data_IF_483740379906
#
_entry.id   IF_483740379906
#
_cell.length_a   1.000
_cell.length_b   1.000
_cell.length_c   1.000
_cell.angle_alpha   90.00
_cell.angle_beta   90.00
_cell.angle_gamma   90.00
#
_symmetry.space_group_name_H-M   'P 1'
#
loop_
_entity.id
_entity.type
_entity.pdbx_description
1 polymer ?
#
# COMPACT_ATOMS: atom_id res chain seq x y z
N UNK A 1 18.65 18.81 14.82
CA UNK A 1 17.80 17.52 14.50
C UNK A 1 16.30 17.28 14.86
N UNK A 2 16.47 17.66 13.08
CA UNK A 2 14.74 16.90 12.58
C UNK A 2 14.05 15.81 12.82
N UNK A 3 13.38 15.59 14.02
CA UNK A 3 12.86 14.93 13.80
C UNK A 3 11.65 14.37 12.97
N UNK A 4 11.58 14.03 11.84
CA UNK A 4 10.74 13.96 11.39
C UNK A 4 9.81 12.75 12.18
N UNK A 5 8.57 13.85 12.33
CA UNK A 5 7.11 12.45 13.10
C UNK A 5 6.55 12.26 11.71
N UNK A 6 6.78 10.94 12.21
CA UNK A 6 6.78 9.59 11.04
C UNK A 6 5.18 9.83 11.30
N UNK A 7 4.50 11.01 10.12
CA UNK A 7 2.80 10.95 9.07
C UNK A 7 2.79 9.24 9.37
N UNK A 8 2.20 8.80 9.97
CA UNK A 8 1.50 7.87 9.90
C UNK A 8 0.42 7.99 9.10
N UNK A 9 0.12 8.14 7.77
CA UNK A 9 -1.01 8.73 6.97
C UNK A 9 -1.82 7.38 7.24
N UNK A 10 -3.10 8.06 7.95
CA UNK A 10 -4.29 6.84 8.43
C UNK A 10 -5.05 6.72 7.17
N UNK A 11 -4.77 5.70 6.76
CA UNK A 11 -6.02 5.31 5.99
C UNK A 11 -7.27 4.67 6.65
N UNK A 12 -8.34 4.50 6.30
CA UNK A 12 -9.50 4.41 6.47
C UNK A 12 -9.85 2.66 6.61
N UNK A 13 -9.42 1.82 7.78
CA UNK A 13 -9.62 0.28 8.03
C UNK A 13 -10.57 -0.09 7.91
N UNK A 14 -11.95 0.37 7.96
CA UNK A 14 -13.26 -0.50 7.84
C UNK A 14 -13.54 -0.49 6.75
N UNK A 15 -13.07 0.89 5.57
CA UNK A 15 -13.59 1.24 4.35
C UNK A 15 -12.44 0.97 3.35
N UNK A 16 -10.93 0.31 4.13
CA UNK A 16 -10.14 0.64 3.06
C UNK A 16 -9.17 -0.63 3.26
N UNK A 17 -8.63 -1.71 2.28
CA UNK A 17 -7.86 -2.57 2.26
C UNK A 17 -6.34 -2.34 1.89
N UNK A 18 -5.16 -2.73 1.81
CA UNK A 18 -3.97 -2.73 1.21
C UNK A 18 -3.83 -3.31 0.29
N UNK A 19 -3.18 -3.43 -1.56
CA UNK A 19 -3.27 -3.91 -1.95
C UNK A 19 -1.97 -3.56 -3.04
N UNK A 20 -1.56 -4.43 -3.46
CA UNK A 20 -0.65 -4.42 -4.15
C UNK A 20 -1.19 -4.80 -5.76
N UNK A 21 -1.52 -4.19 -6.89
CA UNK A 21 -1.41 -4.39 -8.37
C UNK A 21 -0.27 -4.53 -8.94
N UNK A 22 0.24 -6.41 -9.85
CA UNK A 22 0.86 -6.40 -10.28
C UNK A 22 0.37 -6.28 -11.60
N UNK A 23 0.96 -5.62 -12.76
CA UNK A 23 0.71 -5.73 -14.10
C UNK A 23 1.42 -6.83 -14.54
N UNK A 24 0.62 -7.88 -15.25
CA UNK A 24 1.08 -8.81 -15.79
C UNK A 24 2.12 -8.77 -17.16
N UNK A 25 1.49 -7.71 -18.01
CA UNK A 25 2.34 -7.55 -18.97
C UNK A 25 3.74 -6.08 -19.17
N UNK A 26 3.63 -5.60 -17.65
CA UNK A 26 4.90 -4.99 -17.44
C UNK A 26 5.90 -5.55 -16.33
N UNK A 27 5.41 -6.26 -15.45
CA UNK A 27 5.84 -6.60 -14.01
C UNK A 27 6.11 -5.38 -13.01
N UNK A 28 5.22 -3.95 -13.22
CA UNK A 28 5.21 -3.29 -12.27
C UNK A 28 4.05 -3.57 -11.58
N UNK A 29 4.49 -3.04 -9.61
CA UNK A 29 3.60 -3.43 -8.57
C UNK A 29 3.41 -1.83 -8.19
N UNK A 30 2.48 -2.20 -7.81
CA UNK A 30 1.71 -0.40 -7.64
C UNK A 30 1.00 -1.13 -6.22
N UNK A 31 1.68 -0.52 -5.13
CA UNK A 31 1.31 -0.78 -3.54
C UNK A 31 -0.32 0.50 -3.93
N UNK A 32 -1.19 0.56 -2.89
CA UNK A 32 -2.37 1.49 -2.64
C UNK A 32 -3.39 0.68 -1.77
N UNK A 33 -4.57 1.25 -1.79
CA UNK A 33 -5.94 1.21 -0.52
C UNK A 33 -6.72 0.94 -2.04
N UNK A 34 -7.35 -0.16 -1.58
CA UNK A 34 -8.85 -0.65 -1.97
C UNK A 34 -10.03 -0.40 -1.30
N UNK A 35 -10.87 0.27 -2.00
CA UNK A 35 -11.81 1.39 -0.83
C UNK A 35 -13.08 -0.50 -1.44
N UNK A 36 -13.33 -0.83 -0.15
CA UNK A 36 -13.94 -2.46 -0.07
C UNK A 36 -15.45 -2.30 -0.46
N UNK A 37 -16.25 -1.09 -0.28
CA UNK A 37 -17.29 -1.17 -0.62
C UNK A 37 -17.74 -0.59 -2.19
N UNK A 38 -16.84 0.77 -2.75
CA UNK A 38 -16.46 0.79 -4.34
C UNK A 38 -16.05 -0.17 -5.15
N UNK A 39 -15.15 -0.54 -5.02
CA UNK A 39 -13.74 -1.86 -5.26
C UNK A 39 -12.82 -0.36 -6.27
N UNK A 40 -13.15 0.96 -5.84
CA UNK A 40 -12.12 1.59 -6.29
C UNK A 40 -10.66 1.59 -5.80
N UNK A 41 -10.13 1.47 -6.29
CA UNK A 41 -8.31 2.03 -5.97
C UNK A 41 -7.67 2.71 -5.98
N UNK A 42 -7.02 3.45 -5.11
CA UNK A 42 -6.18 4.60 -5.45
C UNK A 42 -4.48 3.92 -5.43
N UNK A 43 -4.20 4.69 -6.20
CA UNK A 43 -2.19 4.60 -6.06
C UNK A 43 -1.55 5.19 -5.35
N UNK A 44 -0.88 4.62 -4.46
CA UNK A 44 0.15 5.51 -3.38
C UNK A 44 1.66 5.43 -3.73
N UNK A 45 1.82 4.39 -4.09
CA UNK A 45 3.53 3.85 -4.15
C UNK A 45 3.53 3.12 -5.12
N UNK A 46 5.16 3.58 -6.08
CA UNK A 46 5.44 2.50 -7.43
C UNK A 46 6.14 1.18 -6.41
N UNK A 47 6.15 0.36 -6.25
CA UNK A 47 7.31 -1.26 -5.83
C UNK A 47 7.86 -1.09 -6.26
N UNK A 48 8.78 -1.34 -6.58
CA UNK A 48 10.35 -1.70 -7.21
C UNK A 48 10.65 -2.99 -6.84
N UNK A 49 10.40 -3.61 -5.58
CA UNK A 49 11.43 -4.29 -4.45
C UNK A 49 10.45 -4.30 -3.07
N UNK A 50 11.35 -5.24 -2.32
CA UNK A 50 11.24 -5.53 -0.86
C UNK A 50 11.22 -3.84 -0.08
N UNK A 51 12.58 -3.22 -0.09
CA UNK A 51 12.52 -1.95 0.44
C UNK A 51 11.23 -0.78 0.38
N UNK A 52 10.81 -0.98 -0.52
CA UNK A 52 9.25 -0.14 -0.73
C UNK A 52 8.41 -0.39 -0.42
N UNK A 53 7.96 -1.93 -0.33
CA UNK A 53 6.97 -2.56 0.26
C UNK A 53 6.98 -2.70 1.85
N UNK A 54 8.74 -2.53 2.07
CA UNK A 54 8.41 -1.94 3.80
C UNK A 54 8.57 -0.86 4.11
N UNK A 55 8.97 -0.18 3.30
CA UNK A 55 8.33 1.41 3.26
C UNK A 55 6.70 1.61 3.90
N UNK A 56 6.12 1.16 2.64
CA UNK A 56 4.36 1.33 2.71
C UNK A 56 4.21 0.44 3.67
N UNK A 57 4.45 -0.37 4.29
CA UNK A 57 4.39 -1.69 5.44
C UNK A 57 4.38 -0.33 6.57
N UNK A 58 5.50 0.22 7.09
CA UNK A 58 5.97 0.92 8.02
C UNK A 58 5.43 1.98 7.66
N UNK A 59 5.08 2.67 6.91
CA UNK A 59 4.34 3.94 6.77
C UNK A 59 2.68 4.45 7.39
N UNK A 60 2.08 2.91 6.98
CA UNK A 60 0.95 3.34 7.00
C UNK A 60 0.75 1.80 8.38
N UNK A 61 1.58 1.10 8.91
CA UNK A 61 1.38 0.64 10.38
C UNK A 61 0.07 -1.20 9.54
N UNK A 62 0.65 -1.33 8.60
CA UNK A 62 0.57 -2.76 8.04
C UNK A 62 1.05 -4.11 8.22
N UNK A 63 0.26 -4.79 9.01
CA UNK A 63 0.93 -6.42 8.78
C UNK A 63 1.07 -7.11 7.32
N UNK A 64 2.20 -7.70 7.21
CA UNK A 64 2.54 -8.32 5.50
C UNK A 64 1.03 -9.43 5.04
N UNK A 65 0.29 -9.65 6.19
CA UNK A 65 -1.08 -10.72 5.92
C UNK A 65 -2.33 -10.15 5.78
N UNK A 66 -2.12 -8.50 6.01
CA UNK A 66 -3.45 -7.52 5.48
C UNK A 66 -3.01 -7.33 4.14
N UNK A 67 -1.83 -7.76 3.26
CA UNK A 67 -1.73 -7.21 1.98
C UNK A 67 -2.45 -8.20 1.21
N UNK A 68 -2.89 -7.49 0.38
CA UNK A 68 -3.65 -8.84 -1.17
C UNK A 68 -2.79 -7.89 -2.30
N UNK A 69 -2.64 -9.13 -2.91
CA UNK A 69 -1.80 -8.94 -4.18
C UNK A 69 -2.47 -9.41 -5.40
N UNK A 70 -3.01 -8.59 -6.19
CA UNK A 70 -4.30 -8.41 -7.23
C UNK A 70 -3.06 -8.28 -8.67
N UNK A 71 -3.81 -9.27 -9.77
CA UNK A 71 -2.80 -9.32 -10.55
C UNK A 71 -4.22 -8.65 -11.99
#
# INVERSE_FOLDING_TARGET
MFRRKRKTDFFDRESERPVIRASICTGEKVAGFKNIRTGRFTEVMLIRGQKDLDAFRKQYGIAEEEILTEY
#
